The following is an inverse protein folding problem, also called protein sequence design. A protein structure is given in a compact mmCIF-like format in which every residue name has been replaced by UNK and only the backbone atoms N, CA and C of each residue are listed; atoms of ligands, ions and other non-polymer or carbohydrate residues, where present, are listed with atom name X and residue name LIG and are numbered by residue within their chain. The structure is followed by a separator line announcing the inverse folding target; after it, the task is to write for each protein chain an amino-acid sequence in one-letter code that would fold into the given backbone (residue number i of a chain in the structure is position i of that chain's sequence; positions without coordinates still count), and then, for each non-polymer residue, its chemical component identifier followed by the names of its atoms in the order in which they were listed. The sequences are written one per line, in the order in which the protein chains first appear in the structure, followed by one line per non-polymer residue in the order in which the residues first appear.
data_IF_986079989487
#
_entry.id   IF_986079989487
#
_cell.length_a   1.000
_cell.length_b   1.000
_cell.length_c   1.000
_cell.angle_alpha   90.00
_cell.angle_beta   90.00
_cell.angle_gamma   90.00
#
_symmetry.space_group_name_H-M   'P 1'
#
loop_
_entity.id
_entity.type
_entity.pdbx_description
1 polymer ?
#
# COMPACT_ATOMS: atom_id res chain seq x y z
N UNK A 1 -59.06 44.60 -28.60
CA UNK A 1 -58.39 43.66 -28.94
C UNK A 1 -56.83 42.75 -28.61
N UNK A 2 -57.02 41.91 -28.19
CA UNK A 2 -56.25 41.17 -27.07
C UNK A 2 -54.61 40.87 -28.08
N UNK A 3 -53.98 41.70 -26.34
CA UNK A 3 -52.52 40.97 -26.55
C UNK A 3 -52.16 39.95 -25.39
N UNK A 4 -52.12 38.76 -25.91
CA UNK A 4 -51.91 37.79 -24.88
C UNK A 4 -50.91 37.98 -24.61
N UNK A 5 -50.30 37.85 -23.38
CA UNK A 5 -49.44 37.51 -22.43
C UNK A 5 -48.91 36.21 -22.55
N UNK A 6 -47.47 36.14 -23.11
CA UNK A 6 -46.76 34.89 -23.16
C UNK A 6 -45.82 34.24 -21.86
N UNK A 7 -46.66 33.64 -21.20
CA UNK A 7 -45.78 33.41 -19.83
C UNK A 7 -44.74 32.18 -20.49
N UNK A 8 -43.48 32.69 -20.24
CA UNK A 8 -42.37 31.71 -20.85
C UNK A 8 -42.27 30.61 -19.51
N UNK A 9 -42.57 29.58 -19.27
CA UNK A 9 -42.30 28.76 -18.46
C UNK A 9 -40.92 28.14 -18.56
N UNK A 10 -40.27 28.67 -17.78
CA UNK A 10 -38.74 28.21 -17.90
C UNK A 10 -38.70 27.07 -17.32
N UNK A 11 -38.42 26.07 -18.28
CA UNK A 11 -37.95 24.35 -17.72
C UNK A 11 -36.74 24.68 -16.60
N UNK A 12 -36.96 23.73 -15.73
CA UNK A 12 -35.77 23.66 -14.90
C UNK A 12 -34.75 23.37 -15.11
N UNK A 13 -33.12 24.10 -15.11
CA UNK A 13 -32.44 23.30 -15.56
C UNK A 13 -31.44 22.25 -15.64
N UNK A 14 -31.46 21.12 -16.32
CA UNK A 14 -30.93 20.10 -16.42
C UNK A 14 -29.53 19.72 -15.18
N UNK A 15 -30.32 19.39 -13.83
CA UNK A 15 -29.42 19.02 -12.79
C UNK A 15 -28.44 18.24 -13.61
N UNK A 16 -27.08 19.27 -13.35
CA UNK A 16 -25.70 18.47 -13.57
C UNK A 16 -25.67 17.09 -12.85
N UNK A 17 -25.78 16.07 -13.78
CA UNK A 17 -25.57 14.91 -13.64
C UNK A 17 -23.45 14.26 -13.30
N UNK A 18 -23.02 15.30 -12.60
CA UNK A 18 -21.87 15.26 -12.56
C UNK A 18 -22.05 14.73 -10.76
N UNK A 19 -22.33 13.72 -10.95
CA UNK A 19 -21.84 12.14 -10.06
C UNK A 19 -20.86 11.80 -10.29
N UNK A 20 -20.25 12.20 -11.23
CA UNK A 20 -18.32 11.25 -11.85
C UNK A 20 -18.22 10.96 -10.55
N UNK A 21 -18.07 9.58 -10.99
CA UNK A 21 -17.58 8.26 -9.25
C UNK A 21 -16.04 9.14 -9.55
N UNK A 22 -16.13 10.00 -8.16
CA UNK A 22 -14.51 10.13 -7.85
C UNK A 22 -13.91 9.13 -6.94
N UNK A 23 -13.11 8.20 -8.20
CA UNK A 23 -12.08 7.62 -7.66
C UNK A 23 -10.99 8.57 -7.15
N UNK A 24 -10.95 8.14 -5.62
CA UNK A 24 -9.96 9.00 -4.86
C UNK A 24 -8.41 8.57 -5.68
N UNK A 25 -7.76 9.68 -5.67
CA UNK A 25 -6.65 9.98 -7.19
C UNK A 25 -6.95 9.75 -8.55
N UNK A 26 -5.72 9.56 -9.29
CA UNK A 26 -6.05 9.97 -10.67
C UNK A 26 -5.90 8.81 -10.79
N UNK A 27 -6.67 8.80 -12.59
CA UNK A 27 -7.15 7.46 -13.14
C UNK A 27 -5.93 6.36 -13.44
N UNK A 28 -4.57 7.60 -13.61
CA UNK A 28 -3.39 6.71 -14.04
C UNK A 28 -2.58 6.06 -13.29
N UNK A 29 -3.26 6.21 -12.25
CA UNK A 29 -2.80 5.58 -10.42
C UNK A 29 -3.12 4.63 -10.40
N UNK A 30 -3.91 4.20 -10.84
CA UNK A 30 -5.20 2.82 -10.66
C UNK A 30 -4.40 2.21 -11.57
N UNK A 31 -4.09 2.52 -12.99
CA UNK A 31 -3.35 1.35 -14.01
C UNK A 31 -1.93 1.29 -13.57
N UNK A 32 -1.17 1.67 -12.96
CA UNK A 32 0.19 1.20 -12.37
C UNK A 32 -0.25 0.36 -11.02
N UNK A 33 -0.83 0.89 -10.12
CA UNK A 33 -1.39 0.00 -8.63
C UNK A 33 -2.00 -1.49 -9.37
N UNK A 34 -2.77 -1.93 -10.59
CA UNK A 34 -3.09 -2.78 -10.73
C UNK A 34 -2.02 -3.36 -11.62
N UNK A 35 -1.29 -2.68 -12.17
CA UNK A 35 -0.07 -3.26 -13.37
C UNK A 35 1.00 -4.28 -12.18
N UNK A 36 1.04 -3.68 -10.74
CA UNK A 36 2.26 -4.07 -9.97
C UNK A 36 1.13 -5.20 -9.15
N UNK A 37 -0.09 -5.24 -9.01
CA UNK A 37 -0.45 -6.10 -8.17
C UNK A 37 -0.55 -7.33 -9.02
N UNK A 38 -0.53 -7.49 -10.71
CA UNK A 38 -0.71 -8.03 -11.54
C UNK A 38 1.00 -8.96 -11.36
N UNK A 39 1.54 -8.10 -11.77
CA UNK A 39 3.47 -8.56 -11.24
C UNK A 39 3.19 -9.71 -10.14
N UNK A 40 2.80 -8.88 -9.10
CA UNK A 40 3.05 -9.96 -7.69
C UNK A 40 2.25 -10.90 -7.66
N UNK A 41 1.07 -11.03 -8.38
CA UNK A 41 0.26 -12.16 -8.66
C UNK A 41 0.87 -13.44 -9.46
N UNK A 42 1.46 -13.03 -10.41
CA UNK A 42 2.99 -13.87 -11.21
C UNK A 42 3.83 -14.66 -10.64
N UNK A 43 4.11 -13.85 -9.72
CA UNK A 43 5.39 -14.56 -8.80
C UNK A 43 4.56 -15.04 -7.57
N UNK A 44 3.52 -14.79 -6.78
CA UNK A 44 2.71 -15.88 -6.15
C UNK A 44 2.46 -17.24 -6.62
N UNK A 45 1.54 -16.99 -7.68
CA UNK A 45 1.42 -18.45 -8.29
C UNK A 45 2.64 -19.25 -8.81
N UNK A 46 3.56 -18.33 -9.72
CA UNK A 46 5.04 -19.08 -9.70
C UNK A 46 5.71 -19.83 -8.14
N UNK A 47 5.60 -19.34 -7.08
CA UNK A 47 5.89 -19.25 -6.05
C UNK A 47 5.01 -20.74 -5.61
N UNK A 48 3.44 -20.23 -5.71
CA UNK A 48 2.95 -21.84 -5.28
C UNK A 48 3.20 -22.80 -5.88
N UNK A 49 3.56 -22.37 -7.10
CA UNK A 49 3.88 -23.88 -8.37
C UNK A 49 4.97 -24.73 -7.50
N UNK A 50 5.92 -24.28 -7.69
CA UNK A 50 6.96 -24.62 -6.95
C UNK A 50 7.20 -25.13 -5.31
N UNK A 51 6.08 -24.46 -4.27
CA UNK A 51 6.09 -24.97 -3.62
C UNK A 51 5.09 -26.11 -3.59
N UNK A 52 4.55 -26.80 -4.19
CA UNK A 52 3.68 -28.06 -4.65
C UNK A 52 4.65 -28.70 -4.92
N UNK A 53 5.87 -28.32 -5.83
CA UNK A 53 6.27 -29.38 -5.75
C UNK A 53 7.93 -30.38 -5.09
N UNK A 54 8.58 -29.14 -4.17
CA UNK A 54 9.39 -28.87 -3.23
C UNK A 54 8.72 -28.87 -1.41
N UNK A 55 7.70 -29.52 -1.24
CA UNK A 55 7.05 -29.43 -0.57
C UNK A 55 8.09 -29.63 0.69
N UNK A 56 8.78 -30.76 1.02
CA UNK A 56 9.84 -31.02 2.38
C UNK A 56 10.71 -29.80 2.22
N UNK A 57 11.54 -29.34 1.98
CA UNK A 57 12.21 -28.25 1.63
C UNK A 57 11.85 -26.87 1.59
N UNK A 58 10.55 -26.66 1.86
CA UNK A 58 10.04 -25.22 1.89
C UNK A 58 9.30 -25.37 3.18
N UNK A 59 8.97 -26.63 3.66
CA UNK A 59 8.85 -26.31 5.12
C UNK A 59 9.75 -26.38 6.10
N UNK A 60 11.13 -27.05 5.96
CA UNK A 60 12.74 -27.20 6.84
C UNK A 60 12.94 -25.47 6.34
N UNK A 61 12.93 -24.92 5.22
CA UNK A 61 13.36 -23.83 5.14
C UNK A 61 12.15 -22.55 5.95
N UNK A 62 11.11 -22.65 5.94
CA UNK A 62 10.06 -21.82 6.38
C UNK A 62 10.48 -22.10 7.96
N UNK A 63 10.83 -23.29 8.51
CA UNK A 63 10.99 -23.18 9.89
C UNK A 63 11.84 -22.12 10.79
N UNK A 64 13.09 -22.39 9.51
CA UNK A 64 14.12 -20.99 10.02
C UNK A 64 13.90 -19.74 10.09
N UNK A 65 12.65 -19.23 9.37
CA UNK A 65 12.20 -18.70 9.10
C UNK A 65 11.85 -17.77 10.85
N UNK A 66 12.15 -16.41 11.15
CA UNK A 66 11.37 -15.62 12.69
C UNK A 66 10.27 -15.37 12.59
N UNK A 67 9.02 -16.00 12.61
CA UNK A 67 7.58 -15.54 12.58
C UNK A 67 6.98 -15.04 13.19
N UNK A 68 7.62 -14.16 14.34
CA UNK A 68 7.26 -13.25 15.15
C UNK A 68 7.58 -12.02 14.85
N UNK A 69 9.02 -11.45 14.04
CA UNK A 69 9.43 -10.44 14.00
C UNK A 69 8.19 -10.49 12.35
N UNK A 70 8.32 -11.50 11.63
CA UNK A 70 7.00 -11.14 10.75
C UNK A 70 5.98 -10.88 11.18
N UNK A 71 5.10 -11.44 11.91
CA UNK A 71 3.74 -11.07 12.94
C UNK A 71 4.00 -9.61 13.42
N UNK A 72 5.19 -8.74 14.23
CA UNK A 72 4.99 -7.60 14.55
C UNK A 72 5.28 -6.83 13.52
N UNK A 73 5.83 -7.06 12.12
CA UNK A 73 5.49 -6.46 11.31
C UNK A 73 4.64 -5.73 10.17
N UNK A 74 3.52 -6.94 10.05
CA UNK A 74 2.69 -6.90 9.67
C UNK A 74 1.69 -6.61 10.64
N UNK A 75 1.62 -6.43 11.86
CA UNK A 75 1.10 -5.72 12.43
C UNK A 75 1.33 -3.94 12.45
N UNK A 76 2.82 -3.62 12.88
CA UNK A 76 3.18 -1.91 12.31
C UNK A 76 2.92 -1.64 11.21
N UNK A 77 2.58 -2.28 10.12
CA UNK A 77 2.24 -1.73 8.57
C UNK A 77 0.82 -1.49 9.21
N UNK A 78 -0.33 -2.54 9.28
CA UNK A 78 -1.18 -2.51 9.37
C UNK A 78 -1.55 -1.04 10.45
N UNK A 79 -1.25 -1.01 11.36
CA UNK A 79 -1.37 -0.08 12.11
C UNK A 79 -0.76 1.63 11.05
N UNK A 80 -0.04 1.42 10.79
CA UNK A 80 0.37 2.37 10.16
C UNK A 80 -0.44 2.83 9.03
N UNK A 81 -1.09 1.35 8.22
CA UNK A 81 -2.58 1.78 7.24
C UNK A 81 -3.72 2.58 7.50
N UNK A 82 -3.94 2.24 8.54
CA UNK A 82 -5.08 2.68 10.00
C UNK A 82 -4.97 4.44 9.88
N UNK A 83 -3.64 4.79 10.29
CA UNK A 83 -3.07 5.90 10.64
C UNK A 83 -3.25 6.77 9.23
N UNK A 84 -2.95 6.35 8.12
CA UNK A 84 -3.08 6.59 6.57
C UNK A 84 -4.24 7.10 6.34
N UNK A 85 -5.45 6.18 6.79
CA UNK A 85 -6.78 5.89 6.31
C UNK A 85 -7.09 6.95 7.49
N UNK A 86 -6.55 7.09 8.68
CA UNK A 86 -7.47 8.45 9.81
C UNK A 86 -7.29 9.83 9.12
N UNK A 87 -5.92 9.85 8.36
CA UNK A 87 -5.20 10.74 8.37
C UNK A 87 -5.85 11.64 7.01
N UNK A 88 -5.91 10.73 6.27
CA UNK A 88 -6.65 11.01 4.92
C UNK A 88 -7.99 11.46 5.03
N UNK A 89 -8.87 11.21 6.19
CA UNK A 89 -10.13 11.69 6.66
C UNK A 89 -10.39 12.66 7.23
N UNK A 90 -8.88 12.93 8.00
CA UNK A 90 -9.10 14.58 8.76
C UNK A 90 -8.81 15.15 7.80
N UNK A 91 -7.71 15.22 6.72
CA UNK A 91 -7.16 15.99 5.42
C UNK A 91 -8.79 16.20 4.70
N UNK A 92 -9.84 15.18 4.51
CA UNK A 92 -10.90 15.60 3.85
C UNK A 92 -11.65 16.41 4.40
N UNK A 93 -11.71 16.40 5.84
CA UNK A 93 -12.37 17.13 6.90
C UNK A 93 -11.84 18.39 7.20
N UNK A 94 -11.06 19.27 6.28
CA UNK A 94 -10.59 20.28 6.72
C UNK A 94 -9.38 20.71 8.09
N UNK A 95 -9.25 19.64 8.63
CA UNK A 95 -8.42 19.38 9.84
C UNK A 95 -6.74 18.74 9.52
N UNK A 96 -6.26 19.84 8.52
CA UNK A 96 -5.32 19.46 8.06
C UNK A 96 -3.78 19.42 8.91
N UNK A 97 -4.27 19.75 10.33
CA UNK A 97 -3.06 20.23 11.50
C UNK A 97 -3.46 18.34 11.56
N UNK A 98 -4.00 18.37 12.17
CA UNK A 98 -4.88 16.79 12.78
C UNK A 98 -4.08 14.95 11.04
N UNK A 99 -4.86 15.87 10.50
CA UNK A 99 -4.03 15.01 8.98
C UNK A 99 -2.70 14.66 9.61
N UNK A 100 -1.75 16.28 9.44
CA UNK A 100 -0.35 15.94 9.63
C UNK A 100 0.29 15.44 10.56
N UNK A 101 -0.11 15.34 11.81
CA UNK A 101 0.30 14.25 12.50
C UNK A 101 -0.16 12.81 12.59
N UNK A 102 -1.18 12.77 12.04
CA UNK A 102 -1.39 11.45 11.57
C UNK A 102 -0.64 10.43 10.43
N UNK A 103 -0.26 11.30 9.34
CA UNK A 103 1.08 11.18 8.44
C UNK A 103 2.33 10.79 9.01
N UNK A 104 2.41 11.95 9.61
CA UNK A 104 3.50 11.78 10.52
C UNK A 104 4.34 10.12 11.05
N UNK A 105 3.07 9.74 12.43
CA UNK A 105 3.11 9.07 12.76
C UNK A 105 2.63 7.37 11.90
N UNK A 106 2.13 7.48 10.84
CA UNK A 106 2.24 6.56 9.93
C UNK A 106 3.79 6.28 9.19
N UNK A 107 3.93 7.49 8.79
CA UNK A 107 5.86 7.33 8.25
C UNK A 107 6.82 6.86 9.12
N UNK A 108 6.27 7.37 10.37
CA UNK A 108 7.55 6.78 11.73
C UNK A 108 7.04 4.88 11.98
N UNK A 109 5.99 4.66 12.07
CA UNK A 109 5.41 3.10 12.44
C UNK A 109 6.03 2.26 10.70
N UNK A 110 5.61 3.09 9.19
CA UNK A 110 5.67 2.48 8.28
C UNK A 110 7.73 2.60 8.00
N UNK A 111 8.29 3.28 8.72
CA UNK A 111 10.11 3.31 8.88
C UNK A 111 10.76 2.20 9.68
N UNK A 112 9.48 1.39 10.73
CA UNK A 112 10.27 0.73 11.15
C UNK A 112 10.25 -0.79 10.41
N UNK A 113 9.37 -1.04 9.39
CA UNK A 113 9.48 -2.25 8.63
C UNK A 113 10.94 -2.64 7.97
N UNK A 114 11.35 -1.15 7.40
CA UNK A 114 12.11 -1.69 6.78
C UNK A 114 13.57 -1.96 7.53
N UNK A 115 13.70 -1.83 8.81
CA UNK A 115 14.86 -1.47 9.90
C UNK A 115 14.73 -3.11 10.60
N UNK A 116 13.54 -3.38 11.13
CA UNK A 116 13.20 -5.14 11.31
C UNK A 116 13.67 -5.62 10.81
N UNK A 117 13.45 -5.58 9.25
CA UNK A 117 13.64 -6.62 8.09
C UNK A 117 15.17 -6.58 7.54
N UNK A 118 15.59 -5.15 7.77
CA UNK A 118 17.33 -5.32 7.79
C UNK A 118 17.64 -6.01 9.19
N UNK A 119 17.48 -6.35 9.77
CA UNK A 119 17.53 -6.80 11.20
C UNK A 119 17.90 -8.31 10.95
N UNK A 120 16.42 -8.88 10.42
CA UNK A 120 16.29 -10.16 9.66
C UNK A 120 17.45 -10.53 8.77
N UNK A 121 17.47 -9.98 7.96
CA UNK A 121 18.36 -9.78 6.38
C UNK A 121 19.64 -10.61 7.12
N UNK A 122 20.37 -9.28 7.08
CA UNK A 122 22.13 -9.22 7.84
C UNK A 122 22.43 -10.23 8.32
N UNK A 123 21.70 -10.91 9.81
CA UNK A 123 22.20 -12.84 10.19
C UNK A 123 21.92 -13.45 9.55
N UNK A 124 20.92 -13.51 9.02
CA UNK A 124 20.53 -14.67 7.51
C UNK A 124 21.91 -14.53 6.08
N UNK A 125 22.00 -13.26 5.95
CA UNK A 125 23.03 -13.28 4.90
C UNK A 125 24.61 -13.53 5.23
N UNK A 126 24.70 -13.23 6.36
CA UNK A 126 26.02 -13.47 7.62
C UNK A 126 26.26 -15.20 7.39
N UNK A 127 25.06 -15.72 7.88
CA UNK A 127 25.24 -16.99 7.78
C UNK A 127 25.42 -18.03 6.85
N UNK A 128 25.57 -17.38 5.45
CA UNK A 128 25.38 -17.91 4.13
C UNK A 128 24.03 -18.38 3.79
N UNK A 129 22.84 -17.66 4.18
CA UNK A 129 21.60 -18.24 3.51
C UNK A 129 21.62 -16.92 2.59
N UNK A 130 21.96 -17.60 1.64
CA UNK A 130 21.85 -16.92 0.07
C UNK A 130 20.36 -16.62 -1.22
N UNK A 131 20.22 -15.83 -1.67
CA UNK A 131 19.25 -16.22 -2.93
C UNK A 131 19.81 -17.74 -3.22
N UNK A 132 21.05 -17.68 -3.40
CA UNK A 132 21.45 -19.27 -3.97
C UNK A 132 21.43 -19.99 -3.23
N UNK A 133 21.36 -20.26 -2.11
CA UNK A 133 21.21 -21.48 -1.06
C UNK A 133 19.83 -22.19 -1.48
N UNK A 134 18.50 -22.15 -1.63
CA UNK A 134 17.76 -22.61 -1.43
C UNK A 134 16.60 -22.34 -2.80
N UNK A 135 15.80 -22.77 -3.61
CA UNK A 135 14.99 -22.32 -4.01
C UNK A 135 13.71 -21.58 -3.36
N UNK A 136 13.43 -21.74 -2.09
CA UNK A 136 12.92 -21.28 -1.02
C UNK A 136 13.60 -19.85 -0.72
N UNK A 137 14.56 -19.83 -0.77
CA UNK A 137 14.99 -18.31 -0.12
C UNK A 137 15.63 -17.25 -1.60
N UNK A 138 15.78 -17.92 -2.56
CA UNK A 138 15.36 -17.51 -3.81
C UNK A 138 14.39 -16.46 -3.69
N UNK A 139 13.30 -16.98 -4.17
CA UNK A 139 11.69 -16.66 -3.90
C UNK A 139 11.58 -15.78 -2.60
N UNK A 140 11.81 -15.92 -1.37
CA UNK A 140 11.79 -15.23 -0.39
C UNK A 140 12.58 -13.80 -0.55
N UNK A 141 13.84 -13.97 -1.07
CA UNK A 141 14.53 -13.01 -0.85
C UNK A 141 14.24 -11.58 -2.50
N UNK A 142 14.00 -12.04 -3.39
CA UNK A 142 13.10 -11.27 -4.41
C UNK A 142 11.76 -11.07 -4.42
N UNK A 143 11.06 -11.84 -3.76
CA UNK A 143 9.24 -10.95 -3.72
C UNK A 143 9.55 -10.24 -2.48
N UNK A 144 10.06 -10.42 -1.29
CA UNK A 144 10.34 -9.59 0.27
C UNK A 144 11.69 -8.70 -0.57
N UNK A 145 11.99 -8.50 -1.37
CA UNK A 145 13.13 -7.15 -1.43
C UNK A 145 12.28 -6.38 -2.35
N UNK A 146 11.58 -7.04 -3.78
CA UNK A 146 10.57 -6.03 -4.44
C UNK A 146 9.60 -5.74 -3.77
N UNK A 147 9.17 -5.77 -2.52
CA UNK A 147 8.53 -5.53 -1.89
C UNK A 147 8.70 -4.06 -0.97
N UNK A 148 9.83 -4.41 -0.50
CA UNK A 148 10.79 -3.58 0.66
C UNK A 148 10.83 -2.57 -0.35
N UNK A 149 11.23 -1.99 -1.60
CA UNK A 149 11.36 -1.11 -2.92
C UNK A 149 9.94 -0.03 -2.96
N UNK A 150 9.48 -1.19 -2.78
CA UNK A 150 7.71 -0.64 -2.84
C UNK A 150 7.75 0.28 -1.64
N UNK A 151 7.87 -0.56 -0.36
CA UNK A 151 7.75 0.37 0.63
C UNK A 151 8.10 1.60 1.13
N UNK A 152 9.34 1.18 0.65
CA UNK A 152 10.30 2.65 0.04
C UNK A 152 9.92 3.89 -0.38
N UNK A 153 9.13 3.15 -1.76
CA UNK A 153 8.62 4.11 -2.58
C UNK A 153 7.93 4.75 -2.04
N UNK A 154 6.70 4.07 -1.15
CA UNK A 154 5.40 4.59 -0.42
C UNK A 154 6.20 5.42 0.84
N UNK A 155 7.14 5.25 1.13
CA UNK A 155 7.65 6.43 2.73
C UNK A 155 7.85 7.55 1.88
N UNK A 156 8.42 7.26 0.76
CA UNK A 156 8.75 8.82 0.05
C UNK A 156 7.43 9.55 -0.47
N UNK A 157 6.60 8.99 -0.83
CA UNK A 157 5.36 9.38 -1.62
C UNK A 157 4.66 10.26 -0.33
N UNK A 158 4.64 9.29 1.20
CA UNK A 158 4.04 9.88 2.17
C UNK A 158 4.87 11.09 2.27
N UNK A 159 6.26 11.16 2.84
CA UNK A 159 6.93 12.21 3.20
C UNK A 159 6.59 13.40 2.35
N UNK A 160 6.63 13.38 1.07
CA UNK A 160 6.02 14.35 -0.14
C UNK A 160 4.64 14.79 0.40
N UNK A 161 3.21 14.02 0.71
CA UNK A 161 2.08 14.82 0.96
C UNK A 161 2.33 14.97 2.66
N UNK A 162 2.80 14.48 3.56
CA UNK A 162 2.91 15.25 5.11
C UNK A 162 3.25 16.63 4.50
N UNK A 163 4.84 17.17 3.43
CA UNK A 163 5.15 18.54 2.80
C UNK A 163 4.03 18.67 2.20
N UNK A 164 3.16 18.78 1.85
CA UNK A 164 2.19 18.98 0.62
C UNK A 164 0.91 19.85 1.77
N UNK A 165 0.83 19.10 3.12
CA UNK A 165 -0.49 18.92 3.94
C UNK A 165 0.25 20.51 4.73
N UNK A 166 1.37 20.52 4.70
CA UNK A 166 2.13 22.02 5.70
C UNK A 166 2.10 23.06 4.30
N UNK A 167 1.44 23.30 3.47
CA UNK A 167 1.47 24.24 2.55
C UNK A 167 -0.09 25.09 2.48
N UNK A 168 0.25 26.23 1.88
CA UNK A 168 -1.38 26.84 2.08
C UNK A 168 -2.55 26.55 1.13
N UNK A 169 -2.19 25.57 0.56
CA UNK A 169 -3.41 24.89 -0.30
C UNK A 169 -3.18 23.38 -0.68
N UNK A 170 -3.38 22.56 0.58
CA UNK A 170 -3.19 21.10 0.35
C UNK A 170 -4.00 20.50 -1.08
N UNK A 171 -3.50 19.28 -1.71
CA UNK A 171 -3.93 19.34 -3.18
C UNK A 171 -4.90 17.64 -2.54
N UNK A 172 -5.60 17.82 -2.20
CA UNK A 172 -6.81 16.30 -2.03
C UNK A 172 -6.40 15.04 -2.19
N UNK A 173 -6.33 15.36 -4.00
CA UNK A 173 -6.28 14.17 -4.92
C UNK A 173 -4.77 13.76 -4.49
N UNK A 174 -3.45 14.40 -4.15
CA UNK A 174 -2.55 13.75 -4.34
C UNK A 174 -2.27 12.90 -2.70
N UNK A 175 -2.80 13.52 -1.93
CA UNK A 175 -3.10 12.79 -0.34
C UNK A 175 -3.71 11.63 -0.82
N UNK A 176 -4.74 11.62 -1.36
CA UNK A 176 -5.59 10.40 -1.66
C UNK A 176 -4.87 9.56 -2.82
N UNK A 177 -4.05 10.27 -3.54
CA UNK A 177 -3.23 9.15 -4.27
C UNK A 177 -2.12 8.22 -3.36
N UNK A 178 -1.43 9.06 -2.64
CA UNK A 178 -0.50 8.63 -1.66
C UNK A 178 -0.95 7.22 -0.59
N UNK A 179 -2.05 7.63 -0.06
CA UNK A 179 -2.99 6.95 0.91
C UNK A 179 -3.34 5.60 -0.04
N UNK A 180 -3.90 5.69 -0.97
CA UNK A 180 -4.56 4.43 -2.17
C UNK A 180 -3.27 3.85 -2.41
N UNK A 181 -1.90 4.27 -2.17
CA UNK A 181 -0.70 3.52 -2.93
C UNK A 181 -0.16 2.72 -1.78
N UNK A 182 -0.04 3.36 -0.39
CA UNK A 182 0.26 2.43 1.09
C UNK A 182 -0.55 1.57 1.04
N UNK A 183 -1.66 1.48 1.16
CA UNK A 183 -2.62 0.59 1.05
C UNK A 183 -2.88 -0.47 0.59
N UNK A 184 -2.56 -0.23 -1.08
CA UNK A 184 -1.98 -1.16 -1.90
C UNK A 184 -0.66 -1.93 -1.25
N UNK A 185 0.93 -1.29 -1.27
CA UNK A 185 1.59 -1.84 -0.78
C UNK A 185 1.19 -2.72 0.91
N UNK A 186 0.32 -1.99 1.26
CA UNK A 186 0.36 -3.39 2.65
C UNK A 186 -0.72 -4.17 2.57
N UNK A 187 -1.62 -4.05 1.21
CA UNK A 187 -2.25 -5.61 1.14
C UNK A 187 -1.18 -6.44 0.85
N UNK A 188 -0.43 -5.88 -0.15
CA UNK A 188 0.51 -6.79 -0.41
C UNK A 188 1.49 -7.69 0.38
N UNK A 189 1.81 -6.98 1.42
CA UNK A 189 2.36 -7.48 2.81
C UNK A 189 1.91 -8.71 3.34
N UNK A 190 0.50 -8.33 3.24
CA UNK A 190 0.07 -9.62 3.78
C UNK A 190 -0.34 -10.42 3.55
N UNK A 191 -0.54 -10.65 2.12
CA UNK A 191 -0.48 -11.58 1.40
C UNK A 191 0.59 -12.41 1.33
N UNK A 192 2.24 -11.51 1.52
CA UNK A 192 3.73 -12.36 0.78
C UNK A 192 3.40 -12.68 2.74
N UNK A 193 2.99 -12.01 3.74
CA UNK A 193 3.83 -12.69 5.01
C UNK A 193 2.04 -14.28 5.34
N UNK A 194 1.40 -14.07 4.14
CA UNK A 194 0.35 -15.27 4.47
C UNK A 194 0.80 -16.23 3.71
N UNK A 195 1.52 -16.35 2.69
CA UNK A 195 2.30 -17.46 1.92
C UNK A 195 3.45 -17.65 2.54
N UNK A 196 4.63 -16.54 3.28
CA UNK A 196 5.71 -17.29 3.68
C UNK A 196 5.88 -17.34 4.96
N UNK A 197 4.78 -17.04 5.74
CA UNK A 197 5.43 -17.25 7.34
C UNK A 197 4.05 -17.86 7.67
N UNK A 198 2.98 -17.98 7.65
CA UNK A 198 1.79 -18.81 8.18
C UNK A 198 1.50 -19.81 7.72
N UNK A 199 0.98 -19.99 6.21
CA UNK A 199 0.89 -21.40 5.14
C UNK A 199 2.40 -22.05 5.06
N UNK A 200 2.33 -23.14 6.49
CA UNK A 200 2.89 -23.84 7.02
C UNK A 200 1.99 -25.33 5.68
#
# INVERSE_FOLDING_TARGET
MTEATAQITTAPAPRDAGQRNHLPGASSMWFFVIGDLIIFAVYFVVYMYYRGQNHDLFLDSQAKLNTDIGAVNTVVLLTSSLLVALGTSAARAGKTAEGHRLFWLALGCGAVFPVLKAFEYIPEVIAGITPGTNLFFMFYFVMTGMHLCHVLLGLAILYFVVRDLRGPAPRMSFVETGATYWHMVDLLWIVLFALLYLMR
#
